data_IF_834837700324
#
_entry.id   IF_834837700324
#
_cell.length_a   1.000
_cell.length_b   1.000
_cell.length_c   1.000
_cell.angle_alpha   90.00
_cell.angle_beta   90.00
_cell.angle_gamma   90.00
#
_symmetry.space_group_name_H-M   'P 1'
#
loop_
_entity.id
_entity.type
_entity.pdbx_description
1 polymer ?
#
# COMPACT_ATOMS: atom_id res chain seq x y z
N UNK A 1 -12.39 -7.34 -6.05
CA UNK A 1 -11.41 -7.65 -7.83
C UNK A 1 -11.81 -6.26 -8.14
N UNK A 2 -12.36 -5.67 -8.62
CA UNK A 2 -12.67 -4.61 -9.33
C UNK A 2 -11.32 -3.26 -9.18
N UNK A 3 -11.28 -3.25 -8.05
CA UNK A 3 -10.55 -1.50 -7.26
C UNK A 3 -9.14 -2.14 -7.24
N UNK A 4 -9.06 -3.25 -7.45
CA UNK A 4 -7.57 -4.19 -7.32
C UNK A 4 -7.02 -3.87 -8.71
N UNK A 5 -7.90 -4.88 -10.10
CA UNK A 5 -7.57 -4.40 -11.36
C UNK A 5 -7.46 -3.14 -11.64
N UNK A 6 -8.38 -2.27 -11.87
CA UNK A 6 -7.95 -0.72 -11.47
C UNK A 6 -7.21 0.02 -11.13
N UNK A 7 -6.50 -0.12 -9.77
CA UNK A 7 -5.32 0.10 -8.88
C UNK A 7 -4.29 -0.41 -10.01
N UNK A 8 -3.98 -2.02 -10.07
CA UNK A 8 -2.45 -2.51 -10.98
C UNK A 8 -2.38 -1.80 -12.50
N UNK A 9 -3.48 -1.64 -13.12
CA UNK A 9 -4.32 -0.99 -14.70
C UNK A 9 -3.16 0.92 -14.56
N UNK A 10 -3.86 1.28 -13.44
CA UNK A 10 -3.48 2.53 -13.37
C UNK A 10 -1.98 2.74 -12.87
N UNK A 11 -1.50 1.52 -11.98
CA UNK A 11 -0.03 1.87 -11.73
C UNK A 11 0.97 1.08 -13.49
N UNK A 12 0.57 0.38 -13.44
CA UNK A 12 1.09 0.46 -14.97
C UNK A 12 0.78 1.47 -15.90
N UNK A 13 0.17 2.09 -16.26
CA UNK A 13 -0.19 3.22 -16.72
C UNK A 13 0.71 4.57 -16.68
N UNK A 14 0.96 4.94 -14.70
CA UNK A 14 1.71 5.41 -14.23
C UNK A 14 3.31 5.12 -14.54
N UNK A 15 3.76 4.05 -14.79
CA UNK A 15 5.21 3.57 -15.14
C UNK A 15 5.21 3.85 -16.70
N UNK A 16 4.29 3.81 -17.27
CA UNK A 16 4.09 4.19 -18.57
C UNK A 16 4.32 5.24 -19.07
N UNK A 17 3.69 6.09 -17.86
CA UNK A 17 3.65 7.63 -18.52
C UNK A 17 5.04 8.14 -18.14
N UNK A 18 6.05 7.81 -17.00
CA UNK A 18 7.30 7.83 -16.10
C UNK A 18 7.80 7.61 -17.31
N UNK A 19 7.92 6.52 -18.00
CA UNK A 19 8.98 6.24 -19.13
C UNK A 19 9.27 7.29 -20.52
N UNK A 20 7.93 7.17 -20.78
CA UNK A 20 7.05 8.40 -21.51
C UNK A 20 8.00 10.04 -21.22
N UNK A 21 8.75 10.43 -20.38
CA UNK A 21 8.68 11.61 -19.49
C UNK A 21 7.25 12.54 -19.53
N UNK A 22 6.35 11.86 -19.20
CA UNK A 22 5.04 12.66 -18.90
C UNK A 22 4.58 12.43 -16.85
N UNK A 23 5.70 13.66 -16.58
CA UNK A 23 5.89 13.40 -15.24
C UNK A 23 4.15 13.55 -14.75
N UNK A 24 3.62 14.56 -14.92
CA UNK A 24 1.97 14.91 -14.81
C UNK A 24 1.57 13.81 -14.57
N UNK A 25 1.31 13.51 -15.59
CA UNK A 25 0.41 12.14 -16.21
C UNK A 25 0.77 10.76 -15.79
N UNK A 26 1.86 10.70 -15.24
CA UNK A 26 2.69 9.59 -14.50
C UNK A 26 2.54 9.79 -13.18
N UNK A 27 2.07 11.03 -12.37
CA UNK A 27 1.42 11.13 -11.08
C UNK A 27 0.00 10.97 -10.87
N UNK A 28 -0.66 11.51 -11.85
CA UNK A 28 -2.43 11.40 -11.92
C UNK A 28 -2.37 9.71 -11.61
N UNK A 29 -2.21 9.13 -12.35
CA UNK A 29 -2.04 7.50 -12.79
C UNK A 29 -1.69 6.76 -11.09
N UNK A 30 -0.40 7.49 -10.56
CA UNK A 30 0.17 6.92 -9.70
C UNK A 30 -1.13 7.54 -8.40
N UNK A 31 -1.34 8.46 -7.93
CA UNK A 31 -2.77 8.70 -7.01
C UNK A 31 -3.50 7.84 -6.96
N UNK A 32 -3.85 7.86 -8.35
CA UNK A 32 -5.61 6.96 -8.80
C UNK A 32 -5.07 5.62 -8.39
N UNK A 33 -4.22 5.02 -8.92
CA UNK A 33 -3.59 3.54 -8.11
C UNK A 33 -3.54 3.79 -6.55
N UNK A 34 -2.90 4.58 -5.87
CA UNK A 34 -2.99 4.51 -4.59
C UNK A 34 -4.55 4.87 -3.74
N UNK A 35 -5.50 5.67 -4.45
CA UNK A 35 -6.45 5.94 -4.19
C UNK A 35 -7.95 4.55 -4.27
N UNK A 36 -7.46 4.01 -5.75
CA UNK A 36 -8.04 2.92 -5.49
C UNK A 36 -7.67 1.68 -4.61
N UNK A 37 -6.34 1.27 -4.21
CA UNK A 37 -6.15 0.88 -3.23
C UNK A 37 -6.46 1.08 -1.83
N UNK A 38 -6.37 2.28 -1.49
CA UNK A 38 -6.86 2.67 -0.07
C UNK A 38 -8.51 2.43 -0.54
N UNK A 39 -9.51 2.54 -1.00
CA UNK A 39 -10.92 2.02 -1.26
C UNK A 39 -10.78 0.64 -0.87
N UNK A 40 -10.31 -0.57 -1.81
CA UNK A 40 -10.33 -1.59 -1.15
C UNK A 40 -10.03 -1.99 -0.02
N UNK A 41 -8.74 -1.22 0.36
CA UNK A 41 -8.23 -1.74 1.93
C UNK A 41 -9.88 -1.35 3.39
N UNK A 42 -10.24 -0.08 2.36
CA UNK A 42 -11.14 0.44 3.52
C UNK A 42 -12.53 -0.82 3.32
N UNK A 43 -13.14 -0.99 2.08
CA UNK A 43 -13.67 -2.42 2.24
C UNK A 43 -13.40 -3.85 2.51
N UNK A 44 -12.26 -4.22 2.25
CA UNK A 44 -11.66 -5.23 3.49
C UNK A 44 -12.09 -5.31 4.62
N UNK A 45 -11.32 -4.03 5.49
CA UNK A 45 -11.59 -3.84 6.77
C UNK A 45 -12.72 -4.12 7.28
N UNK A 46 -13.95 -3.50 6.08
CA UNK A 46 -15.21 -3.26 7.08
C UNK A 46 -16.19 -4.97 6.65
N UNK A 47 -15.35 -5.69 5.56
CA UNK A 47 -16.06 -7.14 5.65
C UNK A 47 -15.42 -7.98 6.59
N UNK A 48 -13.98 -7.32 7.38
CA UNK A 48 -13.44 -8.14 8.14
C UNK A 48 -13.86 -7.94 9.47
N UNK A 49 -14.53 -6.74 9.81
CA UNK A 49 -15.51 -6.07 10.98
C UNK A 49 -16.71 -7.12 11.08
N UNK A 50 -17.54 -7.00 9.62
CA UNK A 50 -18.68 -7.97 9.37
C UNK A 50 -18.30 -9.57 10.19
N UNK A 51 -17.02 -10.02 9.84
CA UNK A 51 -16.52 -11.37 9.83
C UNK A 51 -16.65 -11.44 10.98
N UNK A 52 -15.66 -10.70 11.97
CA UNK A 52 -15.74 -10.60 13.48
C UNK A 52 -16.73 -10.36 14.12
N UNK A 53 -17.53 -9.93 14.17
CA UNK A 53 -18.89 -9.89 14.78
C UNK A 53 -19.89 -10.97 14.80
N UNK A 54 -19.97 -11.93 13.39
CA UNK A 54 -20.62 -13.30 13.39
C UNK A 54 -19.72 -14.36 14.06
N UNK A 55 -18.47 -14.05 14.44
CA UNK A 55 -17.33 -14.75 15.20
C UNK A 55 -17.37 -14.52 16.61
N UNK A 56 -17.91 -12.93 17.26
CA UNK A 56 -17.34 -12.73 18.54
C UNK A 56 -16.97 -13.55 19.52
N UNK A 57 -17.72 -14.66 19.55
CA UNK A 57 -17.71 -15.38 20.85
C UNK A 57 -16.87 -16.39 20.81
N UNK A 58 -16.05 -16.44 19.67
CA UNK A 58 -14.84 -16.90 19.49
C UNK A 58 -13.65 -16.50 19.81
N UNK A 59 -13.73 -15.13 19.28
CA UNK A 59 -12.96 -14.09 18.58
C UNK A 59 -12.46 -13.33 19.93
N UNK A 60 -13.31 -12.62 21.29
CA UNK A 60 -13.32 -12.25 22.48
C UNK A 60 -12.02 -12.08 22.78
N UNK A 61 -11.70 -13.25 23.10
CA UNK A 61 -10.46 -13.45 23.86
C UNK A 61 -9.08 -13.47 23.17
N UNK A 62 -8.96 -13.23 22.05
CA UNK A 62 -7.55 -13.16 20.91
C UNK A 62 -7.66 -11.75 20.20
N UNK A 63 -8.11 -11.47 20.09
CA UNK A 63 -8.50 -10.42 18.73
C UNK A 63 -8.36 -9.27 19.53
N UNK A 64 -6.77 -8.88 19.17
CA UNK A 64 -5.95 -8.17 19.39
C UNK A 64 -6.49 -6.38 19.17
N UNK A 65 -7.52 -6.05 18.31
CA UNK A 65 -7.76 -5.01 17.85
C UNK A 65 -6.51 -4.45 16.77
N UNK A 66 -6.94 -3.92 15.77
CA UNK A 66 -6.26 -3.01 14.21
C UNK A 66 -6.67 -1.78 14.37
N UNK A 67 -5.83 -0.35 14.05
CA UNK A 67 -5.61 0.66 13.93
C UNK A 67 -5.92 0.60 12.19
N UNK A 68 -6.76 0.40 11.82
CA UNK A 68 -6.73 0.27 9.80
C UNK A 68 -6.77 1.56 9.81
N UNK A 69 -7.42 2.40 10.41
CA UNK A 69 -8.10 3.35 9.71
C UNK A 69 -6.54 4.36 9.61
N UNK A 70 -5.80 4.64 10.57
CA UNK A 70 -5.00 5.32 10.73
C UNK A 70 -3.80 5.28 9.94
N UNK A 71 -3.67 3.60 9.55
CA UNK A 71 -2.69 3.23 8.71
C UNK A 71 -3.37 3.37 7.33
N UNK A 72 -4.36 3.24 7.18
CA UNK A 72 -4.58 3.48 5.85
C UNK A 72 -4.75 4.95 5.10
N UNK A 73 -4.89 6.08 6.32
CA UNK A 73 -4.76 7.48 5.67
C UNK A 73 -3.53 7.80 5.80
N UNK A 74 -2.43 7.52 7.15
CA UNK A 74 -1.12 7.50 6.37
C UNK A 74 -0.49 6.71 4.94
N UNK A 75 -0.76 5.60 4.48
CA UNK A 75 -0.51 4.98 3.40
C UNK A 75 -0.70 5.98 2.37
N UNK A 76 -1.79 6.85 2.58
CA UNK A 76 -2.87 7.90 1.13
C UNK A 76 -2.08 8.86 1.53
N UNK A 77 -2.05 8.99 2.32
CA UNK A 77 -1.24 10.77 2.34
C UNK A 77 0.13 11.13 2.03
N UNK A 78 1.04 9.97 2.41
CA UNK A 78 2.68 9.57 2.23
C UNK A 78 2.39 9.34 0.54
N UNK A 79 1.50 8.40 0.15
CA UNK A 79 1.26 7.86 -1.19
C UNK A 79 1.32 8.83 -2.24
N UNK A 80 0.03 9.91 -1.97
CA UNK A 80 -0.47 11.26 -2.69
C UNK A 80 1.13 12.35 -2.50
N UNK A 81 0.70 12.46 -1.61
CA UNK A 81 2.26 13.56 -1.29
C UNK A 81 3.33 13.29 -2.31
N UNK A 82 3.99 11.93 -1.95
CA UNK A 82 5.39 11.67 -2.63
C UNK A 82 5.29 11.93 -4.11
N UNK A 83 3.65 11.48 -4.69
CA UNK A 83 3.46 11.70 -6.15
C UNK A 83 3.68 13.68 -6.71
N UNK A 84 3.12 14.30 -5.70
CA UNK A 84 2.33 15.81 -6.10
C UNK A 84 4.24 16.07 -5.99
N UNK A 85 4.76 15.64 -4.64
CA UNK A 85 6.58 16.14 -4.21
C UNK A 85 7.61 15.62 -5.50
N UNK A 86 7.31 14.72 -6.11
CA UNK A 86 8.35 13.96 -6.98
C UNK A 86 7.85 15.07 -8.54
N UNK A 87 6.54 15.28 -8.82
CA UNK A 87 6.42 16.34 -10.17
C UNK A 87 7.04 17.75 -9.59
N UNK A 88 6.97 18.30 -8.52
CA UNK A 88 7.37 19.41 -8.05
C UNK A 88 9.19 19.46 -8.23
N UNK A 89 9.59 18.48 -7.41
CA UNK A 89 11.57 18.39 -7.72
C UNK A 89 11.33 18.03 -8.90
N UNK A 90 10.84 17.06 -9.86
CA UNK A 90 11.44 17.52 -11.59
C UNK A 90 11.43 19.01 -12.15
N UNK A 91 9.99 19.60 -11.68
CA UNK A 91 10.47 20.49 -12.41
C UNK A 91 11.09 21.59 -12.00
N UNK A 92 12.13 21.31 -10.63
CA UNK A 92 13.10 22.05 -10.24
C UNK A 92 14.12 21.45 -10.63
N UNK A 93 14.35 20.24 -10.81
CA UNK A 93 15.83 19.88 -11.90
C UNK A 93 15.91 20.60 -13.46
N UNK A 94 14.64 20.53 -13.21
CA UNK A 94 14.63 20.85 -15.17
C UNK A 94 14.87 22.45 -15.05
N UNK A 95 14.44 23.07 -13.63
CA UNK A 95 14.72 24.84 -13.96
C UNK A 95 16.65 24.70 -13.60
N UNK A 96 16.85 23.91 -12.98
CA UNK A 96 18.37 24.18 -12.59
C UNK A 96 19.15 23.87 -14.23
N UNK A 97 18.94 22.27 -14.47
CA UNK A 97 19.83 21.96 -15.26
C UNK A 97 19.60 23.02 -16.92
N UNK A 98 18.74 24.11 -17.12
CA UNK A 98 18.82 24.91 -17.83
C UNK A 98 20.19 26.25 -17.46
N UNK A 99 20.47 26.27 -16.20
CA UNK A 99 21.27 27.44 -15.70
C UNK A 99 22.77 27.17 -15.58
N UNK A 100 22.89 25.82 -15.46
CA UNK A 100 24.15 24.53 -14.97
C UNK A 100 24.80 25.22 -16.42
N UNK A 101 26.40 25.28 -16.09
CA UNK A 101 26.93 25.77 -17.56
C UNK A 101 27.42 24.25 -18.08
N UNK A 102 27.24 24.26 -19.54
CA UNK A 102 27.51 23.09 -20.12
C UNK A 102 29.21 23.07 -20.22
N UNK A 103 30.47 23.38 -20.17
CA UNK A 103 31.54 23.34 -20.19
C UNK A 103 32.24 23.87 -19.04
N UNK A 104 33.64 23.72 -18.97
CA UNK A 104 34.76 23.54 -17.79
C UNK A 104 34.33 25.49 -17.24
N UNK A 105 34.12 25.97 -16.41
CA UNK A 105 34.37 26.79 -15.88
C UNK A 105 35.05 27.05 -14.94
N UNK A 106 35.81 27.89 -15.23
CA UNK A 106 37.29 28.17 -14.52
C UNK A 106 36.57 29.28 -13.53
N UNK A 107 36.32 28.55 -11.67
CA UNK A 107 36.35 29.16 -10.44
C UNK A 107 34.87 29.88 -10.48
N UNK A 108 34.33 30.08 -10.88
CA UNK A 108 33.00 30.94 -10.62
C UNK A 108 32.64 30.79 -9.16
N UNK A 109 32.67 30.96 -8.38
CA UNK A 109 32.24 31.01 -6.91
C UNK A 109 30.82 30.87 -7.30
N UNK A 110 30.13 29.86 -6.35
CA UNK A 110 28.45 29.28 -6.66
C UNK A 110 27.49 30.88 -6.03
N UNK A 111 27.02 31.62 -7.13
CA UNK A 111 26.19 32.98 -6.32
C UNK A 111 25.43 32.10 -5.28
N UNK A 112 24.97 32.92 -4.68
CA UNK A 112 23.99 32.87 -3.67
C UNK A 112 22.38 32.91 -3.46
N UNK A 113 22.23 33.29 -5.09
CA UNK A 113 21.04 32.24 -5.63
C UNK A 113 21.05 31.07 -5.91
N UNK A 114 22.30 30.67 -6.83
CA UNK A 114 22.27 29.17 -7.24
C UNK A 114 22.47 28.19 -5.78
N UNK A 115 23.28 28.77 -4.83
CA UNK A 115 23.25 28.27 -3.56
C UNK A 115 21.68 27.69 -2.78
N UNK A 116 21.36 29.00 -2.64
CA UNK A 116 19.78 28.86 -2.34
C UNK A 116 18.96 27.80 -2.87
N UNK A 117 18.54 27.69 -4.57
CA UNK A 117 18.11 27.03 -4.87
C UNK A 117 18.05 25.34 -5.09
N UNK A 118 19.46 25.01 -4.95
CA UNK A 118 20.27 23.65 -4.93
C UNK A 118 19.87 23.30 -3.33
N UNK A 119 19.65 24.10 -1.86
CA UNK A 119 19.24 23.67 -0.90
C UNK A 119 17.85 23.42 -0.82
N UNK A 120 17.06 24.36 -1.30
CA UNK A 120 15.68 24.04 -1.78
C UNK A 120 15.33 22.56 -2.83
N UNK A 121 16.08 22.57 -3.39
CA UNK A 121 15.99 21.06 -4.09
C UNK A 121 16.56 19.87 -3.25
N UNK A 122 17.52 19.79 -2.22
CA UNK A 122 18.23 19.29 -1.55
C UNK A 122 16.85 18.93 -0.51
N UNK A 123 16.29 20.10 -0.01
CA UNK A 123 15.23 20.07 0.87
C UNK A 123 13.85 19.11 0.70
N UNK A 124 13.28 19.36 -0.88
CA UNK A 124 12.23 18.54 -1.70
C UNK A 124 12.52 17.42 -1.67
N UNK A 125 13.86 16.89 -2.29
CA UNK A 125 14.45 15.75 -1.42
C UNK A 125 13.96 14.71 -0.62
N UNK A 126 14.62 15.57 -0.13
CA UNK A 126 14.50 14.96 1.97
C UNK A 126 13.15 14.58 2.13
N UNK A 127 12.20 15.61 1.83
CA UNK A 127 10.77 15.44 2.07
C UNK A 127 10.29 14.49 1.26
N UNK A 128 10.62 14.12 0.22
CA UNK A 128 10.36 13.26 -0.69
C UNK A 128 10.90 11.84 0.04
N UNK A 129 12.18 11.74 0.04
CA UNK A 129 12.18 10.21 1.01
C UNK A 129 11.76 10.09 1.78
N UNK A 130 11.40 11.47 3.25
CA UNK A 130 10.60 11.05 4.13
C UNK A 130 9.30 10.33 3.91
N UNK A 131 8.32 11.22 3.01
CA UNK A 131 7.26 10.71 2.68
C UNK A 131 7.37 9.07 1.96
N UNK A 132 8.01 8.87 0.99
CA UNK A 132 8.16 7.51 0.83
C UNK A 132 8.56 6.42 1.93
N UNK A 133 9.54 6.81 2.81
CA UNK A 133 9.57 5.97 4.24
C UNK A 133 8.34 5.58 4.69
N UNK A 134 7.47 6.73 5.50
CA UNK A 134 6.10 6.69 5.76
C UNK A 134 5.23 6.13 5.09
N UNK A 135 5.69 5.99 3.00
CA UNK A 135 4.47 4.94 2.72
C UNK A 135 4.84 3.93 2.65
N UNK A 136 5.87 3.29 2.97
CA UNK A 136 6.34 2.14 2.61
C UNK A 136 6.20 0.92 4.60
N UNK A 137 6.16 2.07 5.33
CA UNK A 137 6.35 1.69 6.65
C UNK A 137 4.72 1.61 6.92
N UNK A 138 3.55 2.28 6.76
CA UNK A 138 2.31 2.14 6.63
C UNK A 138 1.91 1.03 5.86
N UNK A 139 2.33 0.49 4.85
CA UNK A 139 2.52 -0.18 3.62
C UNK A 139 2.45 -1.60 4.80
N UNK A 140 3.97 -1.85 5.16
CA UNK A 140 4.47 -2.88 5.72
C UNK A 140 2.79 -3.53 6.98
N UNK A 141 3.38 -2.16 7.92
CA UNK A 141 1.77 -2.37 9.11
C UNK A 141 0.41 -2.80 8.66
N UNK A 142 -0.28 -2.16 7.38
CA UNK A 142 -1.51 -3.19 6.73
C UNK A 142 -1.12 -4.37 6.47
N UNK A 143 -0.06 -4.81 5.75
CA UNK A 143 -0.06 -5.89 5.42
C UNK A 143 0.17 -6.78 7.07
N UNK A 144 0.99 -7.01 8.16
CA UNK A 144 0.88 -7.35 8.86
C UNK A 144 -0.11 -7.58 9.68
N UNK A 145 -1.43 -6.39 9.90
CA UNK A 145 -2.35 -6.12 10.25
C UNK A 145 -3.64 -7.12 10.05
N UNK A 146 -3.51 -6.65 8.48
CA UNK A 146 -4.34 -7.53 7.70
C UNK A 146 -4.21 -8.94 7.56
N UNK A 147 -3.15 -9.43 7.48
CA UNK A 147 -2.68 -10.97 7.79
C UNK A 147 -2.85 -11.66 8.83
N UNK A 148 -2.57 -11.15 9.79
CA UNK A 148 -2.85 -11.18 11.42
C UNK A 148 -4.39 -11.86 11.69
N UNK A 149 -5.37 -10.76 10.97
CA UNK A 149 -6.69 -10.92 11.94
C UNK A 149 -7.53 -11.94 10.60
N UNK A 150 -6.88 -11.88 9.45
CA UNK A 150 -7.11 -12.92 8.56
C UNK A 150 -6.97 -14.22 9.02
N UNK A 151 -5.80 -14.71 9.58
CA UNK A 151 -5.92 -16.05 10.17
C UNK A 151 -6.42 -16.30 10.94
N UNK A 152 -6.53 -15.18 11.96
CA UNK A 152 -7.10 -15.56 13.17
C UNK A 152 -8.76 -16.04 13.03
N UNK A 153 -9.11 -15.24 12.19
CA UNK A 153 -10.42 -15.80 11.60
C UNK A 153 -10.49 -17.02 10.93
N UNK A 154 -9.65 -17.40 10.06
CA UNK A 154 -9.30 -18.98 9.82
C UNK A 154 -9.21 -19.73 10.87
N UNK A 155 -8.67 -19.63 11.57
CA UNK A 155 -8.50 -20.40 12.66
C UNK A 155 -9.90 -20.71 13.35
N UNK A 156 -10.46 -19.71 13.93
CA UNK A 156 -11.34 -19.57 14.75
C UNK A 156 -12.60 -20.53 13.93
N UNK A 157 -12.76 -20.01 12.73
CA UNK A 157 -13.86 -20.82 11.76
C UNK A 157 -13.30 -21.95 11.49
N UNK A 158 -11.96 -22.74 11.82
CA UNK A 158 -11.68 -24.11 11.35
C UNK A 158 -11.53 -24.72 10.20
N UNK A 159 -10.90 -23.19 9.75
CA UNK A 159 -10.55 -23.40 7.55
C UNK A 159 -9.10 -23.82 7.44
N UNK A 160 -8.13 -24.01 8.77
CA UNK A 160 -6.61 -24.03 8.65
C UNK A 160 -6.17 -24.09 10.32
N UNK A 161 -4.72 -24.42 10.19
CA UNK A 161 -4.18 -24.02 11.28
C UNK A 161 -3.13 -22.77 10.77
N UNK A 162 -2.75 -22.11 12.21
CA UNK A 162 -2.32 -21.23 12.38
C UNK A 162 -0.41 -21.75 12.49
N UNK A 163 0.03 -20.83 11.00
CA UNK A 163 1.58 -20.85 10.81
C UNK A 163 2.13 -19.55 11.29
N UNK A 164 2.69 -19.03 11.86
CA UNK A 164 3.67 -18.01 12.28
C UNK A 164 4.26 -17.55 10.84
N UNK A 165 5.36 -18.86 10.50
CA UNK A 165 6.30 -18.64 9.48
C UNK A 165 5.75 -17.54 8.42
N UNK A 166 4.41 -17.69 7.77
CA UNK A 166 3.49 -16.78 6.85
C UNK A 166 3.72 -15.96 6.44
N UNK A 167 3.38 -15.08 8.11
CA UNK A 167 3.56 -13.05 7.88
C UNK A 167 4.93 -13.13 7.69
N UNK A 168 6.06 -13.40 8.41
CA UNK A 168 7.19 -13.32 8.03
C UNK A 168 7.16 -13.02 6.59
N UNK A 169 6.80 -14.09 5.90
CA UNK A 169 7.12 -14.64 4.85
C UNK A 169 6.66 -13.39 3.99
N UNK A 170 5.55 -12.89 4.43
CA UNK A 170 5.24 -11.87 3.20
C UNK A 170 5.16 -10.48 3.70
N UNK A 171 5.68 -10.29 4.45
CA UNK A 171 6.32 -9.13 5.39
C UNK A 171 7.69 -9.16 4.73
N UNK A 172 8.90 -9.97 4.60
CA UNK A 172 9.71 -10.21 3.73
C UNK A 172 9.73 -10.16 2.40
N UNK A 173 8.80 -10.77 1.58
CA UNK A 173 8.40 -10.78 0.02
C UNK A 173 8.00 -9.77 -0.25
N UNK A 174 7.22 -8.42 0.57
CA UNK A 174 6.63 -7.36 0.36
C UNK A 174 7.77 -6.52 0.89
N UNK A 175 8.61 -6.98 1.17
CA UNK A 175 9.99 -5.57 1.33
C UNK A 175 10.96 -5.80 0.66
N UNK A 176 10.80 -6.91 0.08
CA UNK A 176 12.13 -7.67 -1.23
C UNK A 176 11.33 -7.14 -2.59
N UNK A 177 10.07 -7.07 -2.79
CA UNK A 177 9.28 -6.94 -3.83
C UNK A 177 8.29 -5.79 -4.34
N UNK A 178 9.39 -4.87 -4.30
CA UNK A 178 8.84 -3.53 -4.95
C UNK A 178 8.23 -4.33 -6.11
N UNK A 179 6.86 -3.78 -6.56
CA UNK A 179 6.77 -4.27 -7.72
C UNK A 179 5.23 -5.50 -7.44
N UNK A 180 4.99 -5.93 -9.17
CA UNK A 180 3.75 -6.23 -9.31
C UNK A 180 3.24 -7.60 -7.59
N UNK A 181 3.84 -7.90 -6.93
CA UNK A 181 3.92 -8.88 -5.78
C UNK A 181 3.04 -8.20 -4.88
N UNK A 182 2.90 -7.20 -4.91
CA UNK A 182 2.11 -5.88 -3.78
C UNK A 182 0.31 -6.80 -4.35
N UNK A 183 0.20 -6.37 -6.00
CA UNK A 183 -1.10 -6.42 -6.35
C UNK A 183 -1.53 -8.07 -6.27
N UNK A 184 -0.73 -9.06 -5.79
CA UNK A 184 -0.67 -10.64 -5.61
C UNK A 184 -0.94 -10.84 -4.05
N UNK A 185 -0.43 -9.86 -3.04
CA UNK A 185 -1.36 -10.25 -1.85
C UNK A 185 -2.62 -9.10 -1.84
N UNK A 186 -2.83 -8.38 -2.09
CA UNK A 186 -4.28 -7.43 -2.57
C UNK A 186 -5.12 -9.03 -2.63
N UNK A 187 -4.87 -9.79 -4.11
CA UNK A 187 -5.53 -10.79 -4.58
C UNK A 187 -5.79 -11.79 -3.46
N UNK A 188 -4.46 -12.39 -2.54
CA UNK A 188 -4.64 -13.34 -1.49
C UNK A 188 -5.97 -12.45 -0.78
N UNK A 189 -5.36 -11.77 -0.20
CA UNK A 189 -6.45 -10.64 0.92
C UNK A 189 -8.16 -10.73 0.53
N UNK A 190 -8.21 -10.20 -1.28
CA UNK A 190 -9.43 -10.81 -1.83
C UNK A 190 -10.15 -11.74 -1.86
N UNK A 191 -9.41 -12.81 -1.87
CA UNK A 191 -9.91 -14.90 -1.70
C UNK A 191 -9.94 -14.94 -0.41
N UNK A 192 -9.22 -14.69 0.18
CA UNK A 192 -9.37 -14.99 1.96
C UNK A 192 -10.68 -14.67 2.45
N UNK A 193 -11.07 -13.36 2.27
CA UNK A 193 -11.77 -12.93 2.66
C UNK A 193 -13.50 -13.46 2.26
N UNK A 194 -13.06 -13.66 0.52
CA UNK A 194 -14.07 -14.13 -0.08
C UNK A 194 -14.84 -15.67 0.68
N UNK A 195 -13.51 -16.37 0.56
CA UNK A 195 -14.18 -17.50 1.60
C UNK A 195 -14.70 -18.05 2.60
N UNK A 196 -13.98 -17.21 3.33
CA UNK A 196 -14.95 -16.68 4.67
C UNK A 196 -16.03 -16.24 4.56
N UNK A 197 -16.05 -15.26 4.06
CA UNK A 197 -17.78 -14.67 3.55
C UNK A 197 -18.46 -15.94 3.16
N UNK A 198 -18.48 -16.69 2.24
CA UNK A 198 -18.84 -18.07 1.81
C UNK A 198 -19.49 -18.76 2.64
N UNK A 199 -18.40 -18.90 3.50
CA UNK A 199 -18.14 -20.31 4.61
C UNK A 199 -19.35 -20.13 5.45
N UNK A 200 -19.11 -18.83 6.07
CA UNK A 200 -20.49 -17.98 7.02
C UNK A 200 -21.59 -18.19 6.70
N UNK A 201 -21.86 -18.12 5.56
CA UNK A 201 -23.47 -17.96 4.71
C UNK A 201 -23.70 -19.20 4.54
N UNK A 202 -23.00 -20.58 4.64
CA UNK A 202 -23.67 -22.02 4.57
C UNK A 202 -23.71 -22.24 5.76
N UNK A 203 -25.19 -23.14 5.87
CA UNK A 203 -25.78 -23.29 7.05
C UNK A 203 -24.87 -24.55 7.26
N UNK A 204 -25.15 -24.84 9.04
CA UNK A 204 -23.62 -25.91 9.37
C UNK A 204 -23.78 -27.25 8.86
N UNK A 205 -23.43 -27.48 8.68
CA UNK A 205 -23.47 -29.00 7.93
C UNK A 205 -24.75 -30.02 9.53
N UNK A 206 -26.02 -30.21 8.54
CA UNK A 206 -27.05 -30.81 9.07
C UNK A 206 -26.23 -32.21 10.02
N UNK A 207 -25.35 -32.34 11.00
CA UNK A 207 -25.10 -33.49 11.78
C UNK A 207 -25.73 -34.59 11.44
N UNK A 208 -25.30 -35.18 10.48
CA UNK A 208 -25.91 -36.54 10.22
C UNK A 208 -26.34 -37.00 11.32
N UNK A 209 -27.95 -37.26 11.53
CA UNK A 209 -28.27 -37.89 12.69
C UNK A 209 -28.00 -39.19 12.07
N UNK A 210 -26.77 -39.47 12.92
CA UNK A 210 -26.34 -40.86 13.50
C UNK A 210 -27.34 -41.70 13.91
N UNK A 211 -27.93 -42.39 12.80
CA UNK A 211 -29.02 -43.07 13.25
C UNK A 211 -28.40 -44.56 13.49
N UNK A 212 -29.44 -44.79 14.49
CA UNK A 212 -29.16 -45.87 15.67
C UNK A 212 -28.42 -47.63 15.41
#
# INVERSE_FOLDING_TARGET
MWYITAALVLYAASIAAGIAGQALLSAVFGIGSTVAVATYLTKAHSLLVNLREKLWDRLAAVWLGGEYAAAIWLYVLSGVGAQILSVLLAGQLESLASILPKGPVPNAAVDQETFGRLLGVAALGLGLLGLALVWLASWAYLIELFTRDLYLIRAVAGVGTFRPYSATFYIILSIVTLGFLYFYWLYSVWRWISQLTNLTKSPPPSQGLVAT
#
